data_IF_623001453112
#
_entry.id   IF_623001453112
#
_cell.length_a   1.000
_cell.length_b   1.000
_cell.length_c   1.000
_cell.angle_alpha   90.00
_cell.angle_beta   90.00
_cell.angle_gamma   90.00
#
_symmetry.space_group_name_H-M   'P 1'
#
loop_
_entity.id
_entity.type
_entity.pdbx_description
1 polymer ?
#
# COMPACT_ATOMS: atom_id res chain seq x y z
N UNK A 1 -4.26 -9.32 11.35
CA UNK A 1 -4.70 -8.35 9.96
C UNK A 1 -5.36 -7.02 10.33
N UNK A 2 -6.55 -7.16 11.62
CA UNK A 2 -6.82 -5.91 12.34
C UNK A 2 -5.87 -4.49 12.34
N UNK A 3 -4.83 -4.87 12.29
CA UNK A 3 -3.80 -3.25 12.44
C UNK A 3 -3.72 -2.67 10.90
N UNK A 4 -4.54 -3.13 9.83
CA UNK A 4 -4.33 -2.50 8.65
C UNK A 4 -5.24 -1.54 8.49
N UNK A 5 -6.56 -1.50 9.02
CA UNK A 5 -8.38 -1.48 9.07
C UNK A 5 -7.95 0.71 9.89
N UNK A 6 -7.84 1.52 8.90
CA UNK A 6 -8.07 2.69 9.36
C UNK A 6 -9.41 2.82 10.02
N UNK A 7 -9.58 3.59 11.13
CA UNK A 7 -10.61 3.60 12.21
C UNK A 7 -11.40 4.87 10.81
N UNK A 8 -13.10 4.74 11.58
CA UNK A 8 -13.57 5.68 11.00
C UNK A 8 -13.49 7.42 11.43
N UNK A 9 -13.21 8.14 10.13
CA UNK A 9 -13.02 9.35 10.22
C UNK A 9 -11.41 9.81 9.92
N UNK A 10 -10.67 8.76 10.06
CA UNK A 10 -8.82 8.73 9.53
C UNK A 10 -8.93 9.59 8.32
N UNK A 11 -7.83 10.60 8.34
CA UNK A 11 -7.92 11.37 7.22
C UNK A 11 -7.03 10.73 5.97
N UNK A 12 -7.15 11.43 4.59
CA UNK A 12 -7.02 11.04 3.50
C UNK A 12 -5.29 11.04 3.35
N UNK A 13 -4.64 12.12 4.35
CA UNK A 13 -3.37 11.95 4.69
C UNK A 13 -2.89 10.69 5.24
N UNK A 14 -3.52 10.70 6.51
CA UNK A 14 -3.20 9.21 6.98
C UNK A 14 -3.07 8.26 6.63
N UNK A 15 -3.75 7.80 5.56
CA UNK A 15 -4.42 6.43 4.80
C UNK A 15 -2.83 6.71 3.67
N UNK A 16 -2.62 7.93 3.68
CA UNK A 16 -1.15 8.15 2.35
C UNK A 16 0.25 7.77 2.80
N UNK A 17 0.01 8.27 3.74
CA UNK A 17 1.38 8.29 4.77
C UNK A 17 1.63 6.93 5.75
N UNK A 18 0.22 6.40 6.36
CA UNK A 18 0.62 4.87 6.63
C UNK A 18 0.99 3.65 5.05
N UNK A 19 0.19 4.03 4.17
CA UNK A 19 0.21 2.90 3.20
C UNK A 19 2.18 3.40 2.52
N UNK A 20 2.60 4.06 2.88
CA UNK A 20 4.14 4.85 2.00
C UNK A 20 4.90 4.37 3.35
N UNK A 21 4.94 3.55 4.82
CA UNK A 21 5.14 3.02 5.25
C UNK A 21 5.42 2.05 5.36
N UNK A 22 4.79 1.20 4.65
CA UNK A 22 4.80 -0.01 3.90
C UNK A 22 5.98 -0.61 3.52
N UNK A 23 6.35 -1.95 3.75
CA UNK A 23 7.85 -1.81 2.86
C UNK A 23 7.61 -3.46 2.12
N UNK A 24 6.69 -3.96 2.49
CA UNK A 24 6.11 -5.27 2.27
C UNK A 24 4.79 -5.45 1.06
N UNK A 25 5.15 -5.90 -0.31
CA UNK A 25 4.07 -6.16 -1.76
C UNK A 25 2.77 -6.58 -1.03
N UNK A 26 3.10 -7.78 -0.25
CA UNK A 26 1.75 -8.41 0.50
C UNK A 26 0.94 -7.37 0.90
N UNK A 27 1.34 -6.65 2.01
CA UNK A 27 0.85 -5.58 3.23
C UNK A 27 0.15 -4.71 2.51
N UNK A 28 0.78 -4.23 1.66
CA UNK A 28 0.45 -3.09 1.02
C UNK A 28 -0.71 -3.37 -0.20
N UNK A 29 -0.66 -4.37 -0.64
CA UNK A 29 -1.69 -4.97 -1.67
C UNK A 29 -2.81 -5.35 -0.60
N UNK A 30 -2.90 -5.57 0.63
CA UNK A 30 -3.73 -6.01 1.86
C UNK A 30 -4.27 -4.68 2.10
N UNK A 31 -3.37 -3.95 2.84
CA UNK A 31 -3.66 -2.81 3.50
C UNK A 31 -4.74 -1.82 2.12
N UNK A 32 -4.59 -1.50 1.10
CA UNK A 32 -4.90 -0.75 0.06
C UNK A 32 -6.23 -1.67 0.10
N UNK A 33 -6.44 -3.00 0.28
CA UNK A 33 -7.57 -3.91 -0.49
C UNK A 33 -8.98 -3.53 0.61
N UNK A 34 -8.15 -3.40 1.81
CA UNK A 34 -8.88 -3.41 3.39
C UNK A 34 -9.32 -1.93 3.16
N UNK A 35 -8.65 -0.57 2.97
CA UNK A 35 -8.86 0.92 2.92
C UNK A 35 -9.47 1.13 1.52
N UNK A 36 -10.00 -0.21 0.51
CA UNK A 36 -10.79 0.64 -0.66
C UNK A 36 -11.11 1.43 -1.03
N UNK A 37 -12.04 1.77 -0.42
CA UNK A 37 -12.84 3.45 -0.20
C UNK A 37 -12.17 4.38 -0.38
N UNK A 38 -10.95 4.43 0.56
CA UNK A 38 -9.93 5.83 0.45
C UNK A 38 -9.00 6.10 -0.48
N UNK A 39 -8.79 4.59 -1.74
CA UNK A 39 -7.58 4.51 -2.33
C UNK A 39 -8.58 4.72 -3.67
N UNK A 40 -9.85 4.46 -3.72
CA UNK A 40 -10.60 4.56 -4.98
C UNK A 40 -10.77 5.94 -5.17
N UNK A 41 -10.77 7.28 -3.83
CA UNK A 41 -11.23 7.98 -3.78
C UNK A 41 -10.04 9.47 -4.16
N UNK A 42 -8.63 8.70 -3.77
CA UNK A 42 -7.39 9.29 -4.06
C UNK A 42 -6.82 9.56 -5.23
N UNK A 43 -6.40 10.74 -4.82
CA UNK A 43 -5.84 11.43 -6.50
C UNK A 43 -5.12 10.28 -7.56
N UNK A 44 -5.35 10.38 -8.70
CA UNK A 44 -5.10 9.68 -9.51
C UNK A 44 -3.42 9.46 -9.23
N UNK A 45 -2.97 10.49 -9.13
CA UNK A 45 -1.51 10.34 -8.86
C UNK A 45 -0.99 9.94 -7.74
N UNK A 46 -1.94 9.52 -6.65
CA UNK A 46 -1.43 8.44 -5.22
C UNK A 46 -1.66 7.44 -5.77
N UNK A 47 -2.64 7.09 -6.27
CA UNK A 47 -2.76 5.61 -7.10
C UNK A 47 -2.07 4.78 -7.46
N UNK A 48 -1.28 5.88 -8.32
CA UNK A 48 -0.08 5.69 -9.40
C UNK A 48 1.21 5.26 -8.40
N UNK A 49 1.16 6.01 -7.51
CA UNK A 49 2.39 5.74 -6.69
C UNK A 49 2.14 4.49 -6.04
N UNK A 50 1.23 4.19 -5.63
CA UNK A 50 0.88 3.23 -4.84
C UNK A 50 1.09 1.63 -5.50
N UNK A 51 0.50 1.70 -6.82
CA UNK A 51 0.69 0.71 -7.94
C UNK A 51 2.33 0.78 -8.22
N UNK A 52 3.45 2.11 -8.27
CA UNK A 52 4.66 1.67 -8.37
C UNK A 52 5.70 1.37 -7.32
N UNK A 53 5.08 1.69 -5.95
CA UNK A 53 5.57 1.29 -4.99
C UNK A 53 5.10 -0.54 -4.37
N UNK A 54 4.12 -1.28 -4.77
CA UNK A 54 3.71 -2.66 -5.51
C UNK A 54 4.81 -3.61 -6.31
N UNK A 55 4.91 -2.79 -7.32
CA UNK A 55 5.63 -3.29 -8.54
C UNK A 55 7.48 -2.84 -7.38
N UNK A 56 7.86 -2.49 -7.02
CA UNK A 56 8.77 -2.00 -6.75
C UNK A 56 8.91 -3.42 -5.92
N UNK A 57 8.44 -3.24 -4.72
CA UNK A 57 8.48 -4.12 -3.80
C UNK A 57 8.29 -5.80 -4.80
N UNK A 58 7.29 -6.58 -5.13
CA UNK A 58 7.63 -7.63 -6.13
C UNK A 58 8.63 -7.45 -6.81
N UNK A 59 9.78 -6.82 -7.17
CA UNK A 59 10.84 -6.80 -7.94
C UNK A 59 11.89 -7.22 -6.92
N UNK A 60 11.52 -6.59 -5.86
CA UNK A 60 12.37 -6.58 -4.83
C UNK A 60 12.74 -7.96 -4.08
N UNK A 61 11.36 -9.04 -4.19
CA UNK A 61 11.19 -10.37 -3.50
C UNK A 61 11.83 -11.29 -4.42
N UNK A 62 11.69 -10.63 -5.94
CA UNK A 62 11.64 -11.46 -6.80
C UNK A 62 13.34 -11.72 -7.05
N UNK A 63 14.04 -10.52 -6.93
CA UNK A 63 15.28 -10.43 -6.50
C UNK A 63 15.97 -11.45 -5.38
N UNK A 64 15.47 -11.02 -4.26
CA UNK A 64 15.94 -11.90 -3.46
C UNK A 64 15.71 -13.45 -3.62
N UNK A 65 14.93 -13.97 -3.90
CA UNK A 65 14.85 -15.22 -4.38
C UNK A 65 15.15 -15.67 -5.49
N UNK A 66 16.39 -15.22 -6.53
CA UNK A 66 17.50 -15.51 -7.36
C UNK A 66 18.42 -15.38 -6.52
N UNK A 67 18.88 -14.67 -5.26
CA UNK A 67 20.13 -14.97 -4.49
C UNK A 67 20.06 -16.24 -4.05
N UNK A 68 19.80 -17.15 -3.48
CA UNK A 68 19.17 -18.02 -2.70
C UNK A 68 19.25 -19.44 -3.60
#
# INVERSE_FOLDING_TARGET
>A
MEDLKLKRGTSFIEFYYRGLSITNSKELAAYIKINKWYFDRAKPEVQEQFRRLYRIYKKQEKKNEKKN
#
